data_IF_732192926899
#
_entry.id   IF_732192926899
#
_cell.length_a   1.000
_cell.length_b   1.000
_cell.length_c   1.000
_cell.angle_alpha   90.00
_cell.angle_beta   90.00
_cell.angle_gamma   90.00
#
_symmetry.space_group_name_H-M   'P 1'
#
loop_
_entity.id
_entity.type
_entity.pdbx_description
1 polymer ?
#
# COMPACT_ATOMS: atom_id res chain seq x y z
N UNK A 1 -19.36 -16.30 78.52
CA UNK A 1 -19.81 -15.33 77.83
C UNK A 1 -19.16 -13.36 77.75
N UNK A 2 -19.24 -13.44 79.10
CA UNK A 2 -18.94 -11.71 79.27
C UNK A 2 -17.16 -12.03 79.20
N UNK A 3 -16.89 -13.07 79.74
CA UNK A 3 -15.12 -13.02 79.73
C UNK A 3 -14.36 -12.68 78.74
N UNK A 4 -15.27 -13.19 77.58
CA UNK A 4 -14.13 -13.60 75.97
C UNK A 4 -14.67 -12.01 75.53
N UNK A 5 -15.85 -11.68 75.76
CA UNK A 5 -15.61 -10.00 74.91
C UNK A 5 -15.07 -9.13 75.94
N UNK A 6 -14.61 -9.72 77.28
CA UNK A 6 -13.63 -8.64 77.85
C UNK A 6 -12.04 -8.43 76.82
N UNK A 7 -11.76 -10.00 76.66
CA UNK A 7 -10.62 -10.54 76.45
C UNK A 7 -10.28 -10.02 74.93
N UNK A 8 -11.40 -10.34 74.07
CA UNK A 8 -11.11 -9.14 72.76
C UNK A 8 -10.88 -7.65 72.71
N UNK A 9 -11.40 -7.20 73.79
CA UNK A 9 -11.51 -5.82 74.14
C UNK A 9 -10.18 -5.35 74.65
N UNK A 10 -9.36 -6.04 75.42
CA UNK A 10 -7.83 -6.07 75.79
C UNK A 10 -7.44 -5.97 74.53
N UNK A 11 -7.42 -7.18 73.64
CA UNK A 11 -6.37 -6.97 72.94
C UNK A 11 -7.03 -6.05 71.22
N UNK A 12 -7.87 -5.94 71.31
CA UNK A 12 -8.15 -4.70 70.11
C UNK A 12 -7.79 -3.47 70.61
N UNK A 13 -7.04 -3.26 72.03
CA UNK A 13 -6.54 -1.70 72.95
C UNK A 13 -5.76 -1.68 73.12
N UNK A 14 -4.62 -3.06 72.47
CA UNK A 14 -3.61 -3.26 72.93
C UNK A 14 -2.75 -2.03 71.94
N UNK A 15 -1.58 -1.71 71.88
CA UNK A 15 -1.05 -0.33 71.22
C UNK A 15 -0.16 -1.07 70.40
N UNK A 16 0.29 -2.18 70.24
CA UNK A 16 0.86 -3.05 69.28
C UNK A 16 0.39 -3.30 68.14
N UNK A 17 -0.55 -4.61 68.95
CA UNK A 17 -1.84 -4.73 67.82
C UNK A 17 -2.28 -3.78 66.93
N UNK A 18 -2.25 -2.88 67.33
CA UNK A 18 -2.86 -1.59 66.52
C UNK A 18 -2.53 -0.91 66.01
N UNK A 19 -1.10 -0.68 65.70
CA UNK A 19 -0.44 -0.11 65.48
C UNK A 19 0.05 -1.14 64.18
N UNK A 20 0.39 -2.86 64.29
CA UNK A 20 0.28 -3.91 63.63
C UNK A 20 -0.67 -3.92 62.26
N UNK A 21 -1.92 -3.70 62.81
CA UNK A 21 -3.34 -3.79 61.81
C UNK A 21 -3.41 -2.54 60.92
N UNK A 22 -2.92 -1.22 61.30
CA UNK A 22 -3.08 0.15 61.18
C UNK A 22 -1.68 0.00 59.67
N UNK A 23 -0.79 -0.10 60.07
CA UNK A 23 0.17 -0.68 58.92
C UNK A 23 -0.31 -1.02 57.66
N UNK A 24 -0.55 -2.36 58.34
CA UNK A 24 -1.27 -3.09 57.79
C UNK A 24 -2.31 -2.89 56.35
N UNK A 25 -3.41 -2.40 56.56
CA UNK A 25 -4.77 -1.94 56.28
C UNK A 25 -4.02 -0.42 55.04
N UNK A 26 -3.31 0.42 55.81
CA UNK A 26 -2.16 1.35 55.22
C UNK A 26 -1.76 0.74 54.13
N UNK A 27 -0.70 -0.55 54.70
CA UNK A 27 0.15 -0.46 52.80
C UNK A 27 -1.41 -1.39 51.90
N UNK A 28 -2.05 -1.77 52.35
CA UNK A 28 -2.81 -2.68 51.45
C UNK A 28 -3.99 -1.37 50.63
N UNK A 29 -3.74 -0.16 51.33
CA UNK A 29 -4.72 1.34 50.71
C UNK A 29 -3.93 1.76 49.88
N UNK A 30 -2.55 1.77 50.32
CA UNK A 30 -1.16 2.41 49.24
C UNK A 30 -1.11 1.83 47.64
N UNK A 31 -1.14 0.16 48.39
CA UNK A 31 -1.22 -1.19 47.17
C UNK A 31 -2.22 -0.84 46.29
N UNK A 32 -3.53 -0.53 46.65
CA UNK A 32 -5.09 -0.09 45.69
C UNK A 32 -4.83 1.10 44.87
N UNK A 33 -4.08 2.38 45.81
CA UNK A 33 -4.08 3.53 44.87
C UNK A 33 -2.73 3.52 43.78
N UNK A 34 -2.04 2.69 44.04
CA UNK A 34 -1.09 2.30 42.82
C UNK A 34 -1.83 1.40 41.69
N UNK A 35 -2.24 0.20 41.97
CA UNK A 35 -2.82 0.01 41.09
C UNK A 35 -3.95 0.88 40.34
N UNK A 36 -4.96 1.38 41.19
CA UNK A 36 -5.93 2.16 40.22
C UNK A 36 -5.05 3.26 39.37
N UNK A 37 -4.17 4.07 40.35
CA UNK A 37 -3.00 4.99 39.35
C UNK A 37 -2.88 4.27 37.59
N UNK A 38 -2.22 2.68 37.80
CA UNK A 38 -1.82 1.72 36.91
C UNK A 38 -3.17 1.87 35.43
N UNK A 39 -3.73 1.50 35.73
CA UNK A 39 -5.23 1.12 35.45
C UNK A 39 -5.54 2.45 34.62
N UNK A 40 -5.94 3.54 35.50
CA UNK A 40 -5.82 4.76 34.94
C UNK A 40 -5.16 5.47 33.82
N UNK A 41 -3.61 5.41 33.85
CA UNK A 41 -2.49 5.45 32.82
C UNK A 41 -2.71 5.20 31.46
N UNK A 42 -3.04 3.62 31.69
CA UNK A 42 -3.04 2.45 30.70
C UNK A 42 -4.41 3.01 30.21
N UNK A 43 -5.32 3.58 30.55
CA UNK A 43 -7.05 3.44 29.89
C UNK A 43 -6.36 4.96 29.03
N UNK A 44 -5.96 5.92 29.45
CA UNK A 44 -5.33 7.11 28.94
C UNK A 44 -4.33 7.16 28.15
N UNK A 45 -3.43 6.02 28.18
CA UNK A 45 -2.60 5.75 26.84
C UNK A 45 -3.89 5.18 25.79
N UNK A 46 -4.01 4.46 25.56
CA UNK A 46 -5.56 3.73 24.73
C UNK A 46 -6.18 4.85 24.11
N UNK A 47 -6.46 5.51 25.08
CA UNK A 47 -7.47 7.01 24.51
C UNK A 47 -6.68 7.82 23.73
N UNK A 48 -5.53 7.88 23.93
CA UNK A 48 -4.45 8.91 23.09
C UNK A 48 -3.80 8.36 22.10
N UNK A 49 -3.83 6.82 22.39
CA UNK A 49 -3.63 5.83 20.88
C UNK A 49 -4.64 5.02 20.22
N UNK A 50 -5.58 5.18 20.18
CA UNK A 50 -6.44 4.39 19.86
C UNK A 50 -6.08 3.53 18.69
N UNK A 51 -6.36 2.19 18.74
CA UNK A 51 -5.86 1.20 18.02
C UNK A 51 -6.81 1.58 16.48
N UNK A 52 -5.66 1.71 15.45
CA UNK A 52 -6.15 2.03 13.96
C UNK A 52 -7.18 1.05 13.88
N UNK A 53 -8.60 0.94 12.87
CA UNK A 53 -9.72 -0.08 12.84
C UNK A 53 -9.60 -0.94 11.52
N UNK A 54 -8.45 -2.05 11.81
CA UNK A 54 -8.58 -2.78 10.52
C UNK A 54 -9.86 -3.54 10.19
N UNK A 55 -10.60 -2.81 9.00
CA UNK A 55 -11.42 -3.78 8.51
C UNK A 55 -11.06 -4.70 7.92
N UNK A 56 -11.77 -5.73 8.01
CA UNK A 56 -11.95 -6.86 7.20
C UNK A 56 -12.59 -7.52 6.42
N UNK A 57 -12.73 -7.51 5.32
CA UNK A 57 -13.42 -8.11 4.44
C UNK A 57 -13.42 -9.81 4.58
N UNK A 58 -14.52 -10.45 4.62
CA UNK A 58 -14.64 -12.02 4.85
C UNK A 58 -14.98 -12.26 3.42
N UNK A 59 -14.45 -12.69 2.34
CA UNK A 59 -15.57 -13.37 0.78
C UNK A 59 -14.24 -14.87 0.68
N UNK A 60 -15.39 -15.36 1.33
CA UNK A 60 -15.67 -17.53 1.69
C UNK A 60 -13.99 -17.66 1.52
N UNK A 61 -12.65 -17.59 1.25
CA UNK A 61 -11.65 -18.38 1.55
C UNK A 61 -10.60 -17.25 1.72
N UNK A 62 -10.20 -16.30 2.20
CA UNK A 62 -9.53 -15.42 3.03
C UNK A 62 -10.26 -13.87 3.05
N UNK A 63 -9.22 -13.72 4.65
CA UNK A 63 -9.26 -12.21 5.25
C UNK A 63 -8.42 -11.66 4.79
N UNK A 64 -9.09 -10.59 4.20
CA UNK A 64 -7.77 -9.83 3.97
C UNK A 64 -8.38 -8.37 4.31
N UNK A 65 -7.33 -7.39 4.68
CA UNK A 65 -7.43 -6.03 5.92
C UNK A 65 -7.21 -4.86 4.31
N UNK A 66 -9.02 -4.62 4.94
CA UNK A 66 -9.33 -3.15 3.65
C UNK A 66 -8.60 -1.87 4.18
N UNK A 67 -7.28 -1.88 3.49
CA UNK A 67 -6.40 -0.27 3.94
C UNK A 67 -7.57 0.54 2.85
N UNK A 68 -7.12 2.64 3.40
CA UNK A 68 -7.74 3.02 2.68
C UNK A 68 -7.03 3.95 2.17
N UNK A 69 -7.95 4.27 0.87
CA UNK A 69 -6.76 4.23 -0.56
C UNK A 69 -6.14 5.41 -0.71
N UNK A 70 -5.85 6.29 0.76
CA UNK A 70 -5.22 7.33 0.42
C UNK A 70 -3.46 6.87 1.08
N UNK A 71 -3.36 5.66 1.66
CA UNK A 71 -2.06 5.08 2.20
C UNK A 71 -1.33 4.36 1.37
N UNK A 72 -0.42 4.41 1.39
CA UNK A 72 0.81 3.03 0.74
C UNK A 72 0.66 1.74 0.89
N UNK A 73 0.35 1.26 -0.53
CA UNK A 73 0.14 -0.47 -0.11
C UNK A 73 1.45 -1.70 -0.32
N UNK A 74 2.54 -0.34 -0.81
CA UNK A 74 3.84 -0.84 -1.25
C UNK A 74 4.77 -0.18 -1.15
N UNK A 75 6.10 -0.55 -0.71
CA UNK A 75 7.26 0.31 -0.82
C UNK A 75 7.52 1.29 -1.96
N UNK A 76 8.70 2.36 -2.28
CA UNK A 76 8.50 3.04 -3.76
C UNK A 76 9.53 2.21 -4.34
N UNK A 77 10.26 1.05 -4.09
CA UNK A 77 10.98 0.22 -4.85
C UNK A 77 10.03 -1.16 -5.28
N UNK A 78 9.13 -1.27 -4.53
CA UNK A 78 8.03 -2.10 -5.68
C UNK A 78 6.76 -1.71 -6.28
N UNK A 79 6.98 -0.24 -5.96
CA UNK A 79 5.74 0.65 -7.08
C UNK A 79 6.41 0.24 -8.07
N UNK A 80 7.94 1.39 -8.27
CA UNK A 80 8.48 1.36 -9.47
C UNK A 80 8.88 0.10 -10.44
N UNK A 81 9.42 -0.77 -9.69
CA UNK A 81 9.20 -1.90 -10.28
C UNK A 81 8.06 -2.59 -10.92
N UNK A 82 6.66 -2.80 -10.12
CA UNK A 82 5.96 -2.58 -10.77
C UNK A 82 5.42 -1.78 -11.65
N UNK A 83 5.32 -0.58 -11.96
CA UNK A 83 5.67 0.22 -12.39
C UNK A 83 6.00 0.12 -14.06
N UNK A 84 7.06 -0.29 -13.91
CA UNK A 84 7.98 -0.62 -15.05
C UNK A 84 7.81 -1.61 -15.64
N UNK A 85 7.56 -2.91 -14.99
CA UNK A 85 6.30 -3.37 -15.94
C UNK A 85 5.68 -3.51 -16.49
N UNK A 86 4.89 -2.86 -16.13
CA UNK A 86 2.95 -2.28 -16.28
C UNK A 86 3.12 -1.36 -17.83
N UNK A 87 4.63 -0.48 -17.47
CA UNK A 87 4.63 0.27 -18.50
C UNK A 87 5.10 -0.22 -20.00
N UNK A 88 6.06 -1.56 -19.72
CA UNK A 88 7.07 -1.94 -20.67
C UNK A 88 6.31 -3.01 -21.23
N UNK A 89 4.97 -3.61 -20.63
CA UNK A 89 4.23 -4.55 -21.22
C UNK A 89 3.94 -4.36 -22.56
N UNK A 90 2.89 -3.07 -22.61
CA UNK A 90 2.63 -2.69 -24.24
C UNK A 90 3.43 -2.35 -25.76
N UNK A 91 4.79 -2.23 -25.11
CA UNK A 91 5.81 -1.90 -25.88
C UNK A 91 6.79 -3.04 -26.82
N UNK A 92 6.79 -4.40 -25.72
CA UNK A 92 6.78 -5.22 -25.70
C UNK A 92 6.16 -6.56 -26.34
N UNK A 93 6.13 -5.98 -27.78
CA UNK A 93 4.73 -6.87 -28.76
C UNK A 93 5.88 -7.23 -30.15
N UNK A 94 4.90 -7.92 -30.77
CA UNK A 94 5.16 -8.49 -32.30
C UNK A 94 3.90 -8.41 -33.24
N UNK A 95 4.16 -8.55 -34.15
CA UNK A 95 3.20 -8.05 -35.24
C UNK A 95 2.39 -9.68 -35.47
N UNK A 96 2.82 -10.69 -35.57
CA UNK A 96 1.76 -11.83 -35.00
C UNK A 96 0.51 -11.90 -33.55
N UNK A 97 1.13 -11.66 -33.19
CA UNK A 97 0.71 -12.56 -31.25
C UNK A 97 0.19 -10.37 -30.59
N UNK A 98 0.55 -9.82 -31.01
CA UNK A 98 0.05 -8.40 -30.43
C UNK A 98 -1.27 -8.14 -29.97
N UNK A 99 -2.38 -8.65 -30.37
CA UNK A 99 -3.87 -8.54 -29.80
C UNK A 99 -3.47 -9.07 -28.95
N UNK A 100 -3.31 -10.31 -28.36
CA UNK A 100 -2.84 -11.47 -26.96
C UNK A 100 -2.60 -10.35 -26.02
N UNK A 101 -0.76 -9.82 -26.91
CA UNK A 101 -0.21 -9.07 -25.57
C UNK A 101 -0.81 -7.76 -24.98
N UNK A 102 -1.15 -7.03 -26.19
CA UNK A 102 -2.06 -5.57 -25.74
C UNK A 102 -3.08 -6.48 -24.64
N UNK A 103 -3.96 -6.93 -25.13
CA UNK A 103 -5.04 -7.74 -24.11
C UNK A 103 -4.69 -8.03 -22.85
N UNK A 104 -3.50 -8.46 -22.77
CA UNK A 104 -2.85 -9.18 -21.09
C UNK A 104 -1.79 -7.50 -20.50
N UNK A 105 -1.25 -6.74 -21.48
CA UNK A 105 -0.96 -5.58 -20.68
C UNK A 105 -2.04 -4.76 -20.34
N UNK A 106 -3.18 -4.43 -20.75
CA UNK A 106 -4.54 -3.87 -20.89
C UNK A 106 -4.73 -4.06 -19.06
N UNK A 107 -4.68 -5.27 -18.72
CA UNK A 107 -5.31 -5.75 -17.33
C UNK A 107 -4.32 -4.67 -16.59
N UNK A 108 -3.40 -4.21 -16.39
CA UNK A 108 -2.94 -3.33 -15.30
C UNK A 108 -3.19 -2.16 -15.56
N UNK A 109 -3.95 -1.49 -16.32
CA UNK A 109 -4.41 -0.26 -16.93
C UNK A 109 -5.77 0.30 -16.46
N UNK A 110 -6.17 1.17 -15.96
CA UNK A 110 -7.52 1.87 -15.83
C UNK A 110 -8.02 1.57 -17.20
N UNK A 111 -9.44 2.01 -17.64
CA UNK A 111 -10.25 2.32 -19.38
C UNK A 111 -9.36 3.64 -19.89
N UNK A 112 -9.25 4.38 -19.08
CA UNK A 112 -8.95 5.88 -19.42
C UNK A 112 -7.25 5.92 -19.39
N UNK A 113 -6.52 5.00 -18.52
CA UNK A 113 -4.69 4.64 -18.95
C UNK A 113 -4.86 4.41 -20.00
N UNK A 114 -5.93 3.01 -20.68
CA UNK A 114 -5.56 2.48 -21.84
C UNK A 114 -5.44 3.06 -23.11
N UNK A 115 -6.76 4.03 -22.86
CA UNK A 115 -7.22 4.99 -23.81
C UNK A 115 -5.93 5.56 -24.25
N UNK A 116 -5.15 6.41 -22.95
CA UNK A 116 -4.47 7.75 -22.94
C UNK A 116 -3.38 6.60 -23.88
N UNK A 117 -2.74 5.54 -23.60
CA UNK A 117 -1.80 4.81 -24.10
C UNK A 117 -1.85 4.74 -25.42
N UNK A 118 -3.16 4.03 -26.30
CA UNK A 118 -3.77 3.90 -27.58
C UNK A 118 -3.49 5.18 -28.38
N UNK A 119 -3.79 6.44 -27.76
CA UNK A 119 -3.91 7.60 -28.46
C UNK A 119 -2.54 8.20 -28.61
N UNK A 120 -1.95 7.87 -27.43
CA UNK A 120 -0.13 8.47 -27.69
C UNK A 120 0.62 7.79 -28.66
N UNK A 121 0.00 6.18 -28.91
CA UNK A 121 0.84 4.98 -30.25
C UNK A 121 -0.20 6.04 -31.20
N UNK A 122 -1.18 5.49 -31.32
CA UNK A 122 -1.58 5.73 -32.85
C UNK A 122 -0.87 7.54 -33.38
N UNK A 123 -0.61 8.79 -32.66
CA UNK A 123 -0.36 9.95 -33.30
C UNK A 123 1.44 9.50 -33.84
N UNK A 124 1.88 8.20 -33.48
CA UNK A 124 3.23 8.12 -33.88
C UNK A 124 3.27 7.00 -35.07
N UNK A 125 2.00 6.60 -35.69
CA UNK A 125 2.30 5.76 -36.72
C UNK A 125 3.31 4.74 -36.45
N UNK A 126 3.67 4.35 -35.00
CA UNK A 126 4.67 3.19 -35.63
C UNK A 126 3.81 1.99 -35.32
N UNK A 127 2.65 2.04 -35.04
CA UNK A 127 2.02 0.48 -34.59
C UNK A 127 1.59 0.02 -35.95
N UNK A 128 1.09 0.87 -36.98
CA UNK A 128 0.86 0.78 -38.70
C UNK A 128 2.04 -0.04 -39.28
N UNK A 129 3.01 0.54 -38.59
CA UNK A 129 4.11 0.32 -39.43
C UNK A 129 4.53 -1.19 -38.89
N UNK A 130 4.63 -1.61 -37.70
CA UNK A 130 5.03 -2.32 -37.03
C UNK A 130 4.28 -3.99 -37.42
N UNK A 131 2.53 -3.30 -37.96
CA UNK A 131 1.88 -4.27 -38.74
C UNK A 131 2.15 -4.83 -39.82
N UNK A 132 2.58 -3.64 -41.53
CA UNK A 132 2.76 -3.59 -42.70
C UNK A 132 4.34 -4.36 -42.52
N UNK A 133 5.34 -3.87 -41.87
CA UNK A 133 6.56 -4.81 -42.20
C UNK A 133 6.72 -5.68 -41.09
N UNK A 134 6.38 -6.47 -40.34
CA UNK A 134 6.24 -7.64 -39.41
C UNK A 134 7.41 -7.45 -38.52
N UNK A 135 6.94 -6.33 -37.94
CA UNK A 135 8.11 -5.93 -36.92
C UNK A 135 7.72 -6.77 -35.45
N UNK A 136 9.22 -7.23 -34.87
CA UNK A 136 9.02 -7.50 -33.42
C UNK A 136 9.29 -6.55 -32.34
N UNK A 137 8.87 -5.84 -31.66
CA UNK A 137 9.09 -4.92 -31.11
C UNK A 137 9.52 -5.30 -29.66
N UNK A 138 10.82 -5.02 -29.09
CA UNK A 138 11.08 -5.42 -27.49
C UNK A 138 11.22 -3.78 -27.18
N UNK A 139 11.01 -3.28 -25.79
CA UNK A 139 11.77 -2.43 -25.12
C UNK A 139 12.14 -2.40 -23.32
N UNK A 140 13.21 -1.82 -23.13
CA UNK A 140 14.35 -1.71 -22.05
C UNK A 140 14.20 -0.87 -21.55
N UNK A 141 14.44 -0.90 -19.77
CA UNK A 141 14.32 0.72 -19.33
C UNK A 141 16.24 0.87 -19.43
N UNK A 142 16.94 2.03 -19.69
CA UNK A 142 18.14 2.80 -19.59
C UNK A 142 18.44 2.70 -18.38
N UNK A 143 17.53 3.68 -17.48
CA UNK A 143 18.02 3.52 -16.45
C UNK A 143 16.64 3.43 -15.10
N UNK A 144 17.01 3.55 -13.88
CA UNK A 144 15.84 3.47 -13.04
C UNK A 144 14.30 4.05 -13.14
N UNK A 145 13.23 3.93 -12.77
CA UNK A 145 12.04 4.67 -12.87
C UNK A 145 12.43 5.93 -11.82
N UNK A 146 11.66 6.76 -11.69
CA UNK A 146 11.71 7.58 -10.20
C UNK A 146 10.40 7.58 -10.39
N UNK A 147 9.97 8.09 -9.16
CA UNK A 147 9.03 9.30 -8.89
C UNK A 147 8.95 10.65 -8.77
N UNK A 148 8.28 11.28 -9.90
CA UNK A 148 8.81 12.90 -9.60
C UNK A 148 7.38 13.70 -8.92
N UNK A 149 6.30 13.13 -8.52
CA UNK A 149 5.29 13.68 -7.89
C UNK A 149 4.19 12.70 -7.70
N UNK A 150 4.05 12.84 -6.15
CA UNK A 150 2.95 12.06 -5.07
C UNK A 150 2.12 13.17 -5.04
N UNK A 151 0.47 12.82 -5.56
CA UNK A 151 -0.77 13.38 -5.34
C UNK A 151 -1.44 12.44 -4.86
N UNK A 152 -3.40 13.14 -4.46
CA UNK A 152 -3.90 12.18 -4.45
C UNK A 152 -5.12 12.73 -5.36
N UNK A 153 -5.41 12.24 -6.18
CA UNK A 153 -6.42 12.22 -7.44
C UNK A 153 -8.05 11.28 -7.02
N UNK A 154 -8.43 12.18 -6.99
CA UNK A 154 -10.34 11.69 -6.62
C UNK A 154 -10.79 10.59 -5.72
N UNK A 155 -9.74 11.01 -4.40
CA UNK A 155 -9.30 10.15 -3.34
C UNK A 155 -8.58 9.05 -2.72
N UNK A 156 -8.26 8.97 -4.69
CA UNK A 156 -6.85 7.63 -4.49
C UNK A 156 -5.63 8.08 -4.51
N UNK A 157 -4.63 7.66 -3.45
CA UNK A 157 -3.14 7.94 -3.95
C UNK A 157 -2.54 7.74 -5.23
N UNK A 158 -1.86 8.33 -5.83
CA UNK A 158 -1.55 8.77 -7.63
C UNK A 158 0.20 9.80 -7.44
N UNK A 159 0.79 8.08 -8.22
CA UNK A 159 2.33 8.92 -8.56
C UNK A 159 2.50 8.94 -9.78
N UNK A 160 3.29 10.01 -10.18
CA UNK A 160 3.87 10.09 -11.41
C UNK A 160 5.15 9.46 -11.71
N UNK A 161 5.07 8.98 -12.82
CA UNK A 161 6.24 8.14 -12.76
C UNK A 161 7.03 8.23 -13.76
N UNK A 162 8.71 8.30 -13.96
CA UNK A 162 9.23 8.47 -15.34
C UNK A 162 9.74 7.06 -15.77
N UNK A 163 9.51 7.13 -16.45
CA UNK A 163 10.31 5.48 -17.20
C UNK A 163 11.33 5.80 -18.35
N UNK A 164 12.69 6.29 -18.46
CA UNK A 164 13.19 5.89 -19.64
C UNK A 164 13.15 4.86 -20.22
N UNK A 165 13.41 4.43 -21.06
CA UNK A 165 13.28 3.00 -21.85
C UNK A 165 13.80 3.27 -23.37
N UNK A 166 14.40 2.28 -23.94
CA UNK A 166 14.65 2.38 -25.32
C UNK A 166 13.77 1.25 -26.14
N UNK A 167 13.22 1.45 -27.32
CA UNK A 167 12.42 0.89 -27.74
C UNK A 167 13.22 0.35 -28.75
N UNK A 168 13.19 -1.43 -29.21
CA UNK A 168 13.37 -1.41 -30.50
C UNK A 168 12.71 -2.25 -31.29
N UNK A 169 12.64 -2.00 -32.58
CA UNK A 169 11.31 -3.06 -33.77
C UNK A 169 12.59 -3.32 -34.91
N UNK A 170 12.54 -4.73 -34.90
CA UNK A 170 13.28 -4.95 -36.05
C UNK A 170 12.80 -6.53 -37.06
N UNK A 171 13.08 -6.44 -38.23
CA UNK A 171 12.89 -7.62 -38.53
C UNK A 171 14.31 -8.09 -39.67
N UNK A 172 14.13 -8.84 -40.53
CA UNK A 172 15.76 -9.23 -41.63
C UNK A 172 16.06 -8.17 -42.16
N UNK A 173 15.14 -6.90 -42.62
CA UNK A 173 15.67 -6.10 -43.46
C UNK A 173 16.28 -5.03 -42.90
N UNK A 174 15.42 -4.49 -41.74
CA UNK A 174 15.54 -3.17 -41.15
C UNK A 174 15.34 -3.51 -39.45
N UNK A 175 16.23 -2.36 -38.94
CA UNK A 175 16.19 -2.09 -37.60
C UNK A 175 16.00 -0.89 -37.09
N UNK A 176 15.08 -0.44 -36.34
CA UNK A 176 14.09 0.61 -35.67
C UNK A 176 14.53 0.91 -34.29
N UNK A 177 15.38 1.72 -33.89
CA UNK A 177 15.62 1.86 -32.17
C UNK A 177 15.15 3.61 -31.76
N UNK A 178 14.60 3.37 -30.72
CA UNK A 178 14.32 4.88 -30.73
C UNK A 178 14.61 4.98 -28.88
N UNK A 179 14.64 6.41 -28.50
CA UNK A 179 14.82 6.53 -27.08
C UNK A 179 13.82 6.96 -26.70
N UNK A 180 13.09 6.87 -25.42
CA UNK A 180 11.55 7.31 -25.06
C UNK A 180 11.36 7.41 -23.68
N UNK A 181 11.03 8.83 -23.28
CA UNK A 181 10.50 8.54 -21.74
C UNK A 181 9.00 8.46 -21.42
N UNK A 182 8.87 7.13 -20.79
CA UNK A 182 7.23 6.82 -20.22
C UNK A 182 7.27 8.17 -19.33
N UNK A 183 5.61 8.66 -19.51
CA UNK A 183 5.47 9.10 -18.14
C UNK A 183 4.18 8.37 -18.13
N UNK A 184 4.07 7.69 -16.46
CA UNK A 184 2.81 7.22 -15.92
C UNK A 184 2.13 8.14 -15.24
N UNK A 185 0.77 8.10 -15.00
CA UNK A 185 -0.14 8.08 -13.74
C UNK A 185 -0.16 7.11 -13.13
N UNK A 186 0.02 6.59 -11.91
CA UNK A 186 0.04 5.18 -10.85
C UNK A 186 -1.04 5.41 -10.08
N UNK A 187 -2.05 5.00 -10.14
CA UNK A 187 -3.37 5.17 -9.07
C UNK A 187 -3.63 4.18 -8.48
N UNK A 188 -3.98 4.33 -7.03
CA UNK A 188 -4.43 3.30 -6.49
C UNK A 188 -5.55 2.77 -6.20
N UNK A 189 -5.84 1.78 -6.54
CA UNK A 189 -7.10 1.15 -7.03
C UNK A 189 -7.65 -0.10 -5.58
N UNK A 190 -9.13 -0.38 -6.26
CA UNK A 190 -10.11 -1.49 -5.37
C UNK A 190 -8.64 -2.24 -5.33
N UNK A 191 -8.67 -3.61 -4.33
CA UNK A 191 -7.83 -4.82 -4.48
C UNK A 191 -9.07 -6.01 -5.14
N UNK A 192 -10.41 -5.39 -4.57
CA UNK A 192 -11.30 -6.49 -4.59
C UNK A 192 -11.20 -6.86 -6.56
N UNK A 193 -11.03 -6.01 -7.02
CA UNK A 193 -10.86 -6.28 -8.64
C UNK A 193 -9.92 -6.31 -9.40
N UNK A 194 -8.45 -6.06 -8.51
CA UNK A 194 -7.36 -5.85 -8.98
C UNK A 194 -6.36 -6.23 -8.16
N UNK A 195 -5.94 -7.72 -7.89
CA UNK A 195 -4.88 -8.24 -6.82
C UNK A 195 -3.79 -7.33 -6.26
N UNK A 196 -3.01 -6.69 -7.13
CA UNK A 196 -1.87 -5.91 -6.98
C UNK A 196 -2.71 -4.38 -6.45
N UNK A 197 -3.47 -3.73 -6.45
CA UNK A 197 -4.17 -2.97 -5.50
C UNK A 197 -3.21 -1.71 -6.70
N UNK A 198 -3.00 -1.72 -7.26
CA UNK A 198 -2.44 -0.65 -8.18
C UNK A 198 -2.99 -0.63 -10.04
N UNK A 199 -3.40 0.33 -10.64
CA UNK A 199 -3.31 0.70 -11.80
C UNK A 199 -2.63 1.77 -12.81
N UNK A 200 -2.50 1.83 -14.29
CA UNK A 200 -1.51 2.83 -15.05
C UNK A 200 -3.13 3.38 -15.37
N UNK A 201 -3.53 4.80 -14.78
CA UNK A 201 -4.25 5.65 -15.46
C UNK A 201 -4.27 6.61 -16.05
N UNK A 202 -3.22 7.37 -16.73
CA UNK A 202 -2.62 7.43 -17.77
C UNK A 202 -1.26 7.24 -18.03
N UNK A 203 -0.87 6.81 -19.29
CA UNK A 203 0.55 6.63 -20.06
C UNK A 203 0.83 7.37 -21.44
N UNK A 204 2.13 7.88 -21.53
CA UNK A 204 2.45 8.55 -22.44
C UNK A 204 3.86 8.92 -22.86
N UNK A 205 4.21 8.33 -24.02
CA UNK A 205 5.61 8.02 -24.04
C UNK A 205 5.95 9.57 -25.16
N UNK A 206 7.04 10.11 -24.76
CA UNK A 206 7.69 11.27 -25.42
C UNK A 206 9.15 10.71 -25.53
N UNK A 207 9.22 11.06 -27.33
CA UNK A 207 11.11 10.75 -27.76
C UNK A 207 11.76 11.79 -26.99
N UNK A 208 12.82 11.31 -26.54
CA UNK A 208 14.04 12.36 -26.22
C UNK A 208 14.91 12.82 -27.34
#
# INVERSE_FOLDING_TARGET
MQNEHAAINRRLSDPDFQASLLSRSIGLALGLSLLTTVFIAHDVYLWTHPPTPKYFVIDGRKTREVTALDTPIVDDAQLLDWSTRAALAPYNINYNDYPQQLSAASRKFSKRGWNSFATSVMDTKNFDTMKRSMLLCYAQAQRAAVISEVATIAGALAYRIQVPIVQTCQNSQQNITQNLVIKALVTRTNEEDRPDGLEIDELVAVRQ
#
